data_IF_266679034298
#
_entry.id   IF_266679034298
#
_cell.length_a   1.000
_cell.length_b   1.000
_cell.length_c   1.000
_cell.angle_alpha   90.00
_cell.angle_beta   90.00
_cell.angle_gamma   90.00
#
_symmetry.space_group_name_H-M   'P 1'
#
loop_
_entity.id
_entity.type
_entity.pdbx_description
1 polymer ?
#
# COMPACT_ATOMS: atom_id res chain seq x y z
N UNK A 1 -9.98 -25.49 16.72
CA UNK A 1 -8.33 -25.02 16.59
C UNK A 1 -8.62 -23.76 15.35
N UNK A 2 -7.94 -22.68 15.72
CA UNK A 2 -7.79 -21.68 15.06
C UNK A 2 -7.44 -21.72 13.76
N UNK A 3 -6.89 -22.88 13.12
CA UNK A 3 -6.48 -23.05 11.65
C UNK A 3 -7.70 -23.60 10.52
N UNK A 4 -8.73 -23.45 11.30
CA UNK A 4 -9.62 -24.26 10.45
C UNK A 4 -10.55 -23.60 9.66
N UNK A 5 -9.99 -22.28 8.98
CA UNK A 5 -10.80 -21.42 7.99
C UNK A 5 -9.53 -20.78 7.01
N UNK A 6 -8.69 -21.17 6.73
CA UNK A 6 -7.42 -21.35 5.86
C UNK A 6 -7.84 -22.27 4.84
N UNK A 7 -7.37 -22.56 3.45
CA UNK A 7 -7.29 -23.24 2.66
C UNK A 7 -6.07 -23.10 2.08
N UNK A 8 -5.37 -24.42 2.34
CA UNK A 8 -4.06 -24.53 1.72
C UNK A 8 -3.91 -25.66 0.74
N UNK A 9 -3.05 -25.50 -0.01
CA UNK A 9 -3.07 -26.55 -1.03
C UNK A 9 -1.71 -27.28 -0.95
N UNK A 10 -1.63 -28.82 -0.41
CA UNK A 10 -0.67 -29.65 0.09
C UNK A 10 0.29 -30.47 -1.63
N UNK A 11 1.12 -30.05 -0.95
CA UNK A 11 2.50 -30.24 -2.41
C UNK A 11 3.39 -31.34 -2.46
N UNK A 12 3.65 -31.60 -1.11
CA UNK A 12 4.81 -32.35 -0.55
C UNK A 12 4.63 -33.87 0.26
N UNK A 13 4.56 -35.00 0.17
CA UNK A 13 4.55 -35.65 0.72
C UNK A 13 5.13 -35.20 2.46
N UNK A 14 6.11 -34.35 2.73
CA UNK A 14 6.28 -34.45 4.20
C UNK A 14 5.56 -33.22 4.40
N UNK A 15 4.39 -32.59 4.05
CA UNK A 15 3.15 -32.06 4.70
C UNK A 15 2.46 -32.96 4.91
N UNK A 16 2.35 -34.22 4.34
CA UNK A 16 0.83 -34.99 4.99
C UNK A 16 1.47 -35.46 5.61
N UNK A 17 2.49 -36.15 6.38
CA UNK A 17 3.59 -36.63 7.38
C UNK A 17 3.36 -35.88 8.61
N UNK A 18 3.56 -34.18 8.27
CA UNK A 18 3.51 -33.78 9.64
C UNK A 18 1.57 -32.89 9.89
N UNK A 19 0.86 -33.59 9.04
CA UNK A 19 -0.25 -33.49 9.35
C UNK A 19 -0.98 -34.47 9.85
N UNK A 20 -0.43 -35.98 9.76
CA UNK A 20 -1.32 -37.09 10.33
C UNK A 20 -0.30 -37.15 11.53
N UNK A 21 1.24 -36.14 11.86
CA UNK A 21 1.69 -36.00 13.03
C UNK A 21 1.03 -34.93 14.45
N UNK A 22 -0.30 -34.73 13.84
CA UNK A 22 -0.73 -33.57 14.18
C UNK A 22 -2.07 -34.55 15.21
N UNK A 23 -2.21 -35.57 15.00
CA UNK A 23 -3.54 -36.58 15.74
C UNK A 23 -4.66 -36.15 15.30
N UNK A 24 -4.69 -35.49 14.36
CA UNK A 24 -6.11 -35.47 13.84
C UNK A 24 -6.80 -36.21 12.58
N UNK A 25 -8.20 -36.36 13.40
CA UNK A 25 -8.80 -37.64 13.20
C UNK A 25 -9.67 -37.84 11.86
N UNK A 26 -9.82 -36.81 11.56
CA UNK A 26 -11.14 -36.53 9.79
C UNK A 26 -10.35 -35.09 9.23
N UNK A 27 -10.00 -35.39 8.55
CA UNK A 27 -9.62 -33.73 7.41
C UNK A 27 -10.67 -33.92 6.23
N UNK A 28 -11.40 -32.46 6.37
CA UNK A 28 -12.19 -31.90 5.20
C UNK A 28 -11.11 -31.33 3.91
N UNK A 29 -11.61 -31.83 2.72
CA UNK A 29 -10.87 -31.23 1.63
C UNK A 29 -12.25 -30.98 0.65
N UNK A 30 -11.52 -29.82 -0.36
CA UNK A 30 -12.87 -29.39 -1.22
C UNK A 30 -11.97 -29.94 -2.54
N UNK A 31 -12.79 -30.82 -3.16
CA UNK A 31 -12.01 -31.43 -4.56
C UNK A 31 -12.32 -30.62 -6.13
N UNK A 32 -13.46 -29.34 -5.90
CA UNK A 32 -13.10 -28.75 -6.81
C UNK A 32 -11.79 -27.37 -6.80
N UNK A 33 -11.14 -27.71 -5.70
CA UNK A 33 -9.75 -26.88 -5.04
C UNK A 33 -8.86 -27.95 -5.22
N UNK A 34 -8.53 -28.68 -5.69
CA UNK A 34 -7.70 -29.91 -5.44
C UNK A 34 -6.85 -30.58 -6.91
N UNK A 35 -5.98 -30.46 -6.71
CA UNK A 35 -5.61 -30.84 -7.98
C UNK A 35 -5.41 -32.13 -8.01
N UNK A 36 -6.22 -33.57 -8.63
CA UNK A 36 -6.18 -34.91 -8.48
C UNK A 36 -5.75 -35.07 -9.80
N UNK A 37 -5.18 -35.88 -10.13
CA UNK A 37 -4.71 -36.45 -11.04
C UNK A 37 -5.67 -37.23 -12.05
N UNK A 38 -6.00 -37.30 -12.99
CA UNK A 38 -7.17 -38.14 -13.69
C UNK A 38 -7.17 -39.33 -13.29
N UNK A 39 -7.83 -40.35 -12.49
CA UNK A 39 -8.25 -41.47 -12.45
C UNK A 39 -8.10 -42.20 -13.78
N UNK A 40 -7.40 -43.20 -14.15
CA UNK A 40 -7.36 -43.59 -15.26
C UNK A 40 -9.21 -44.12 -15.29
N UNK A 41 -9.60 -44.29 -16.65
CA UNK A 41 -10.95 -44.75 -16.90
C UNK A 41 -10.48 -46.09 -17.02
N UNK A 42 -11.63 -47.18 -16.23
CA UNK A 42 -11.72 -47.83 -16.15
C UNK A 42 -11.80 -48.60 -18.09
N UNK A 43 -11.53 -49.86 -18.38
CA UNK A 43 -11.67 -50.03 -19.83
C UNK A 43 -12.95 -50.76 -20.17
N UNK A 44 -13.88 -49.96 -21.03
CA UNK A 44 -15.04 -49.61 -21.65
C UNK A 44 -15.84 -51.32 -21.49
N UNK A 45 -17.20 -50.50 -20.81
CA UNK A 45 -18.21 -51.49 -20.64
C UNK A 45 -19.20 -50.70 -21.53
N UNK A 46 -19.80 -51.35 -22.76
CA UNK A 46 -20.25 -51.00 -24.09
C UNK A 46 -21.61 -51.25 -23.36
N UNK A 47 -22.24 -50.14 -24.01
CA UNK A 47 -23.62 -49.59 -23.80
C UNK A 47 -24.66 -49.60 -24.82
N UNK A 48 -24.95 -50.53 -25.67
CA UNK A 48 -26.20 -50.05 -26.40
C UNK A 48 -26.88 -49.09 -25.66
N UNK A 49 -27.55 -48.59 -26.86
CA UNK A 49 -28.59 -47.40 -26.85
C UNK A 49 -28.86 -47.07 -28.17
N UNK A 50 -29.94 -47.19 -28.95
CA UNK A 50 -30.43 -47.55 -30.43
C UNK A 50 -30.63 -45.48 -30.21
N UNK A 51 -30.95 -45.19 -31.98
CA UNK A 51 -31.03 -44.79 -32.50
C UNK A 51 -32.36 -43.26 -31.59
N UNK A 52 -32.00 -42.27 -32.18
CA UNK A 52 -32.80 -41.16 -32.36
C UNK A 52 -32.72 -40.32 -33.30
N UNK A 53 -33.50 -40.72 -35.34
CA UNK A 53 -33.07 -40.06 -36.46
C UNK A 53 -34.04 -38.58 -36.00
N UNK A 54 -33.15 -37.33 -36.39
CA UNK A 54 -34.35 -36.53 -37.85
C UNK A 54 -32.83 -35.71 -38.31
N UNK A 55 -32.70 -35.38 -39.58
CA UNK A 55 -32.72 -35.71 -40.84
C UNK A 55 -33.04 -34.20 -41.57
N UNK A 56 -31.95 -34.12 -42.57
CA UNK A 56 -31.84 -33.51 -43.31
C UNK A 56 -31.09 -32.18 -44.19
N UNK A 57 -29.99 -31.48 -45.03
CA UNK A 57 -30.09 -32.59 -46.59
C UNK A 57 -29.49 -31.87 -47.29
N UNK A 58 -28.15 -32.10 -47.91
CA UNK A 58 -28.11 -32.05 -49.11
C UNK A 58 -27.45 -30.92 -49.85
N UNK A 59 -27.09 -30.64 -51.43
CA UNK A 59 -25.02 -30.57 -51.42
C UNK A 59 -24.98 -30.00 -52.82
N UNK A 60 -23.92 -30.25 -52.58
CA UNK A 60 -23.24 -29.47 -54.22
C UNK A 60 -21.19 -29.47 -54.41
N UNK A 61 -20.29 -30.28 -54.41
CA UNK A 61 -19.91 -30.46 -55.97
C UNK A 61 -18.86 -29.35 -56.07
N UNK A 62 -18.03 -29.21 -56.28
CA UNK A 62 -16.68 -29.77 -57.51
C UNK A 62 -15.04 -29.76 -57.11
N UNK A 63 -14.85 -30.92 -57.55
CA UNK A 63 -13.31 -31.01 -57.67
C UNK A 63 -12.58 -30.30 -58.48
N UNK A 64 -11.51 -29.98 -58.75
CA UNK A 64 -10.20 -31.25 -58.54
C UNK A 64 -9.30 -30.39 -59.31
N UNK A 65 -7.72 -31.46 -59.20
CA UNK A 65 -6.66 -31.46 -60.61
C UNK A 65 -6.06 -30.27 -60.67
N UNK A 66 -4.40 -29.99 -60.64
CA UNK A 66 -3.58 -31.26 -60.87
C UNK A 66 -2.49 -30.98 -61.46
N UNK A 67 -1.45 -31.52 -61.22
CA UNK A 67 0.26 -31.12 -61.64
C UNK A 67 0.45 -31.69 -63.15
N UNK A 68 1.62 -31.30 -63.69
CA UNK A 68 2.27 -32.08 -63.15
C UNK A 68 4.48 -31.68 -63.74
N UNK A 69 5.64 -32.33 -63.44
CA UNK A 69 6.86 -31.81 -63.32
C UNK A 69 7.59 -32.21 -64.48
N UNK A 70 8.96 -31.66 -64.37
CA UNK A 70 10.14 -31.25 -65.55
C UNK A 70 11.51 -31.08 -65.87
N UNK A 71 12.26 -31.41 -65.27
CA UNK A 71 13.41 -31.55 -65.39
C UNK A 71 14.33 -30.33 -66.46
N UNK A 72 15.57 -29.95 -65.77
CA UNK A 72 16.57 -29.98 -66.87
C UNK A 72 16.85 -28.34 -68.13
N UNK A 73 18.33 -27.64 -67.13
CA UNK A 73 19.05 -27.20 -67.34
C UNK A 73 19.59 -25.75 -68.12
N UNK A 74 20.80 -25.12 -68.03
CA UNK A 74 21.52 -24.58 -68.80
C UNK A 74 21.74 -22.91 -68.20
N UNK A 75 22.50 -22.23 -67.88
CA UNK A 75 23.77 -21.18 -67.91
C UNK A 75 23.25 -20.02 -68.92
N UNK A 76 23.54 -18.79 -67.74
CA UNK A 76 24.37 -17.58 -68.23
C UNK A 76 24.49 -16.61 -67.32
N UNK A 77 25.56 -15.72 -66.87
CA UNK A 77 25.94 -14.84 -66.59
C UNK A 77 25.61 -13.77 -65.36
N UNK A 78 27.12 -13.20 -65.42
CA UNK A 78 27.15 -12.34 -63.60
C UNK A 78 26.16 -11.62 -63.71
N UNK A 79 26.18 -10.94 -62.35
CA UNK A 79 26.92 -9.91 -61.64
C UNK A 79 26.23 -9.28 -59.95
N UNK A 80 27.59 -8.87 -59.01
CA UNK A 80 28.09 -9.01 -58.47
C UNK A 80 28.03 -9.65 -56.89
N UNK A 81 29.07 -10.44 -56.55
CA UNK A 81 29.20 -10.53 -54.54
C UNK A 81 28.81 -9.69 -53.99
N UNK A 82 28.07 -9.36 -53.14
CA UNK A 82 28.11 -8.32 -52.17
C UNK A 82 28.21 -9.30 -50.59
N UNK A 83 29.42 -9.38 -49.95
CA UNK A 83 29.71 -9.64 -48.50
C UNK A 83 28.68 -10.26 -47.52
N UNK A 84 28.76 -11.41 -47.31
CA UNK A 84 28.02 -12.06 -45.77
C UNK A 84 28.24 -11.24 -44.97
N UNK A 85 27.88 -10.27 -44.21
CA UNK A 85 27.89 -9.66 -43.09
C UNK A 85 28.13 -10.75 -41.97
N UNK A 86 28.94 -11.07 -41.04
CA UNK A 86 29.51 -11.81 -40.29
C UNK A 86 28.27 -11.25 -39.31
N UNK A 87 27.20 -12.17 -38.65
CA UNK A 87 26.78 -11.88 -37.40
C UNK A 87 27.36 -11.99 -36.54
N UNK A 88 27.43 -10.45 -35.89
CA UNK A 88 28.34 -9.79 -34.66
C UNK A 88 27.61 -10.74 -33.42
N UNK A 89 28.17 -11.79 -33.25
CA UNK A 89 27.94 -12.59 -31.55
C UNK A 89 27.36 -11.42 -30.77
N UNK A 90 26.50 -11.25 -30.04
CA UNK A 90 25.98 -10.43 -29.49
C UNK A 90 26.86 -10.63 -28.35
N UNK A 91 27.63 -9.90 -27.25
CA UNK A 91 28.39 -9.46 -26.20
C UNK A 91 27.57 -10.18 -24.87
N UNK A 92 27.83 -11.29 -24.45
CA UNK A 92 27.84 -11.89 -23.28
C UNK A 92 26.86 -10.87 -22.43
N UNK A 93 25.93 -10.56 -21.87
CA UNK A 93 25.32 -9.67 -21.11
C UNK A 93 26.25 -9.64 -20.16
N UNK A 94 27.07 -8.00 -19.64
CA UNK A 94 28.20 -7.34 -19.02
C UNK A 94 27.67 -7.98 -17.96
N UNK A 95 28.67 -8.96 -16.92
CA UNK A 95 28.41 -9.06 -15.61
C UNK A 95 28.87 -8.02 -14.47
N UNK A 96 27.92 -7.48 -14.79
CA UNK A 96 28.22 -6.50 -13.75
C UNK A 96 28.75 -6.35 -12.52
N UNK A 97 30.20 -6.19 -12.26
CA UNK A 97 31.01 -6.33 -11.02
C UNK A 97 30.03 -5.68 -9.79
N UNK A 98 30.15 -6.11 -8.63
CA UNK A 98 29.50 -6.01 -7.58
C UNK A 98 29.10 -4.38 -7.11
N UNK A 99 30.47 -3.62 -7.19
CA UNK A 99 30.66 -1.98 -7.06
C UNK A 99 29.64 -1.56 -7.96
N UNK A 100 29.55 -2.40 -8.94
CA UNK A 100 28.66 -1.38 -9.85
C UNK A 100 27.05 -1.86 -10.01
N UNK A 101 26.84 -2.93 -9.20
CA UNK A 101 25.33 -3.30 -9.09
C UNK A 101 24.78 -2.73 -8.05
N UNK A 102 25.61 -2.41 -6.72
CA UNK A 102 25.61 -1.72 -5.77
C UNK A 102 25.46 -0.28 -6.02
N UNK A 103 26.55 0.48 -6.68
CA UNK A 103 26.41 1.89 -7.69
C UNK A 103 24.69 2.10 -7.90
N UNK A 104 24.64 1.11 -9.28
CA UNK A 104 23.19 1.27 -9.75
C UNK A 104 21.72 1.10 -8.59
N UNK A 105 21.88 0.26 -7.92
CA UNK A 105 20.72 -0.13 -6.94
C UNK A 105 20.31 1.15 -5.97
N UNK A 106 22.04 2.03 -5.79
CA UNK A 106 21.84 3.37 -4.74
C UNK A 106 21.13 4.62 -5.37
N UNK A 107 21.57 4.42 -7.21
CA UNK A 107 20.88 5.47 -7.79
C UNK A 107 19.62 5.11 -7.80
N UNK A 108 19.27 4.20 -8.35
CA UNK A 108 17.52 4.10 -8.19
C UNK A 108 17.12 4.15 -7.13
N UNK A 109 17.49 4.08 -5.84
CA UNK A 109 16.74 3.99 -4.64
C UNK A 109 16.98 5.78 -4.33
N UNK A 110 17.86 6.03 -4.44
CA UNK A 110 18.08 7.70 -4.22
C UNK A 110 17.18 8.60 -5.45
N UNK A 111 16.49 8.11 -6.64
CA UNK A 111 15.73 8.50 -7.88
C UNK A 111 14.70 8.33 -7.19
N UNK A 112 14.37 7.06 -6.69
CA UNK A 112 13.08 6.73 -6.11
C UNK A 112 12.31 7.74 -4.93
N UNK A 113 13.31 7.87 -3.96
CA UNK A 113 12.87 8.48 -2.83
C UNK A 113 13.10 10.23 -2.83
N UNK A 114 13.72 10.96 -4.18
CA UNK A 114 13.56 11.96 -4.51
C UNK A 114 12.65 12.45 -5.35
N UNK A 115 12.13 11.54 -6.20
CA UNK A 115 10.76 11.50 -7.14
C UNK A 115 9.53 11.56 -5.62
N UNK A 116 9.53 11.15 -4.96
CA UNK A 116 8.57 10.69 -3.74
C UNK A 116 8.63 12.27 -3.03
N UNK A 117 9.47 12.78 -2.75
CA UNK A 117 9.87 13.97 -2.04
C UNK A 117 9.73 15.12 -2.88
N UNK A 118 9.84 15.17 -3.71
CA UNK A 118 9.36 16.46 -5.00
C UNK A 118 7.85 16.28 -5.14
N UNK A 119 7.37 15.22 -5.39
CA UNK A 119 5.83 14.86 -5.40
C UNK A 119 4.85 15.01 -3.91
N UNK A 120 5.77 14.69 -3.30
CA UNK A 120 4.81 15.23 -1.80
C UNK A 120 4.92 16.47 -1.38
N UNK A 121 6.10 16.96 -1.79
CA UNK A 121 6.45 18.85 -1.88
C UNK A 121 5.49 19.50 -2.61
N UNK A 122 5.35 19.31 -3.78
CA UNK A 122 3.80 19.82 -4.89
C UNK A 122 2.55 19.66 -4.05
N UNK A 123 2.23 18.45 -3.67
CA UNK A 123 1.12 18.17 -3.19
C UNK A 123 1.40 19.74 -1.44
N UNK A 124 1.80 19.05 -0.50
CA UNK A 124 1.74 20.13 0.25
C UNK A 124 1.69 21.58 -0.06
N UNK A 125 2.55 21.58 -1.21
CA UNK A 125 2.08 23.47 -1.54
C UNK A 125 0.91 23.71 -2.33
N UNK A 126 0.18 22.90 -3.15
CA UNK A 126 -1.57 23.09 -3.45
C UNK A 126 -2.14 23.04 -1.85
N UNK A 127 -2.02 22.46 -1.53
CA UNK A 127 -2.85 22.00 -0.28
C UNK A 127 -2.31 23.71 0.52
N UNK A 128 -1.52 24.03 0.56
CA UNK A 128 -1.26 25.27 1.23
C UNK A 128 -2.26 26.29 0.35
N UNK A 129 -2.18 26.27 -0.67
CA UNK A 129 -2.73 27.14 -1.89
C UNK A 129 -4.19 26.93 -1.50
N UNK A 130 -5.03 25.87 -1.19
CA UNK A 130 -5.95 25.48 -0.71
C UNK A 130 -6.55 26.47 0.55
N UNK A 131 -5.50 26.05 1.53
CA UNK A 131 -6.01 26.83 2.53
C UNK A 131 -5.97 28.30 2.55
N UNK A 132 -5.10 28.71 1.97
CA UNK A 132 -5.23 30.07 1.87
C UNK A 132 -6.45 30.56 1.06
N UNK A 133 -6.90 29.75 0.00
CA UNK A 133 -8.11 30.28 -0.40
C UNK A 133 -9.52 30.34 0.25
N UNK A 134 -9.62 29.07 1.32
CA UNK A 134 -10.99 29.06 1.97
C UNK A 134 -11.59 29.98 2.64
N UNK A 135 -11.33 31.18 3.52
CA UNK A 135 -11.81 32.27 3.56
C UNK A 135 -12.01 32.86 2.39
N UNK A 136 -11.13 33.33 1.21
CA UNK A 136 -11.19 34.01 0.79
C UNK A 136 -11.92 34.06 -0.75
N UNK A 137 -11.95 33.01 -1.36
CA UNK A 137 -12.54 31.83 -2.24
C UNK A 137 -12.96 30.85 -2.39
N UNK A 138 -14.10 30.22 -1.57
CA UNK A 138 -14.00 28.78 -1.10
C UNK A 138 -14.69 28.48 -2.59
N UNK A 139 -14.99 28.07 -3.48
CA UNK A 139 -15.56 28.07 -4.59
C UNK A 139 -13.82 27.25 -5.34
N UNK A 140 -12.66 28.06 -5.24
CA UNK A 140 -11.56 28.00 -5.62
C UNK A 140 -10.72 27.14 -5.05
N UNK A 141 -11.06 27.54 -3.71
CA UNK A 141 -10.30 26.32 -3.08
C UNK A 141 -11.07 24.91 -3.06
N UNK A 142 -12.12 24.53 -3.27
CA UNK A 142 -12.94 23.39 -3.76
C UNK A 142 -11.86 22.55 -4.94
N UNK A 143 -11.72 23.79 -5.95
CA UNK A 143 -11.05 22.98 -7.08
C UNK A 143 -10.03 22.57 -6.83
N UNK A 144 -9.33 23.99 -6.29
CA UNK A 144 -7.61 23.33 -6.04
C UNK A 144 -7.79 21.85 -5.31
N UNK A 145 -8.51 21.62 -4.20
CA UNK A 145 -8.37 20.56 -3.20
C UNK A 145 -8.71 19.04 -3.76
N UNK A 146 -10.02 19.43 -5.11
CA UNK A 146 -10.48 18.29 -6.18
C UNK A 146 -9.28 18.03 -6.85
N UNK A 147 -8.42 19.10 -7.62
CA UNK A 147 -7.34 18.94 -8.32
C UNK A 147 -6.37 18.10 -7.46
N UNK A 148 -6.23 18.41 -6.48
CA UNK A 148 -4.94 17.24 -5.81
C UNK A 148 -5.70 16.42 -4.95
N UNK A 149 -6.99 15.97 -4.92
CA UNK A 149 -7.02 14.67 -4.78
C UNK A 149 -7.20 13.89 -5.64
N UNK A 150 -6.91 14.29 -7.25
CA UNK A 150 -7.32 13.44 -8.33
C UNK A 150 -5.96 13.38 -9.09
N UNK A 151 -5.52 14.68 -8.51
CA UNK A 151 -3.99 14.41 -8.72
C UNK A 151 -2.91 13.18 -7.64
N UNK A 152 -3.69 12.88 -6.80
CA UNK A 152 -3.18 11.67 -5.10
C UNK A 152 -3.88 10.44 -6.38
N UNK A 153 -4.84 10.32 -6.68
CA UNK A 153 -5.51 9.19 -7.33
C UNK A 153 -5.27 8.46 -8.30
N UNK A 154 -4.75 9.51 -9.51
CA UNK A 154 -4.16 8.82 -10.54
C UNK A 154 -2.88 8.41 -10.14
N UNK A 155 -2.25 8.80 -9.59
CA UNK A 155 -1.25 8.31 -8.72
C UNK A 155 -1.35 7.33 -8.03
N UNK A 156 -1.58 6.80 -7.69
CA UNK A 156 -2.57 5.38 -6.97
C UNK A 156 -3.37 4.71 -7.81
N UNK A 157 -3.63 4.75 -9.00
CA UNK A 157 -4.69 4.03 -10.05
C UNK A 157 -3.48 3.19 -10.76
N UNK A 158 -2.27 3.88 -11.16
CA UNK A 158 -1.22 3.57 -12.15
C UNK A 158 -0.06 2.22 -11.75
N UNK A 159 0.16 2.25 -10.00
CA UNK A 159 0.73 1.34 -9.99
C UNK A 159 0.15 -0.18 -9.38
N UNK A 160 0.80 -1.18 -9.60
CA UNK A 160 0.12 -2.60 -9.55
C UNK A 160 0.45 -3.31 -8.02
N UNK A 161 1.14 -2.37 -7.01
CA UNK A 161 1.31 -2.41 -5.90
C UNK A 161 2.37 -1.01 -4.55
N UNK A 162 1.10 -0.83 -4.30
CA UNK A 162 2.02 0.77 -3.74
C UNK A 162 2.24 0.54 -2.13
N UNK A 163 3.56 0.87 -1.48
CA UNK A 163 3.84 1.02 -0.72
C UNK A 163 3.42 2.42 0.03
N UNK A 164 3.61 2.52 1.69
CA UNK A 164 3.58 3.69 2.33
C UNK A 164 4.86 3.75 2.73
N UNK A 165 5.92 5.14 1.98
CA UNK A 165 6.84 5.25 2.68
C UNK A 165 6.64 6.45 3.66
N UNK A 166 7.80 6.54 4.98
CA UNK A 166 8.16 7.44 5.69
C UNK A 166 9.15 8.76 4.82
N UNK A 167 8.91 9.71 4.68
CA UNK A 167 9.39 11.26 3.93
C UNK A 167 9.84 12.23 5.12
N UNK A 168 11.32 13.02 5.09
CA UNK A 168 11.96 13.76 5.54
C UNK A 168 10.66 14.83 6.07
N UNK A 169 11.11 15.55 7.16
CA UNK A 169 10.53 16.83 7.89
C UNK A 169 10.75 18.10 7.19
N UNK A 170 11.32 18.00 6.21
CA UNK A 170 12.09 18.88 5.65
C UNK A 170 11.56 20.01 4.90
N UNK A 171 9.90 19.50 4.42
CA UNK A 171 9.32 19.92 3.36
C UNK A 171 8.01 20.48 3.14
N UNK A 172 7.72 20.13 4.69
CA UNK A 172 6.26 21.02 4.90
C UNK A 172 5.79 21.45 6.56
N UNK A 173 4.58 22.50 6.53
CA UNK A 173 4.02 22.65 8.00
C UNK A 173 3.23 21.62 8.80
N UNK A 174 3.18 21.44 10.16
CA UNK A 174 2.78 20.70 10.85
C UNK A 174 0.89 20.18 10.05
N UNK A 175 0.46 21.31 10.34
CA UNK A 175 -0.62 21.22 9.41
C UNK A 175 -1.12 20.54 7.98
N UNK A 176 -0.35 20.94 7.38
CA UNK A 176 -0.31 20.54 6.44
C UNK A 176 0.17 18.73 5.83
N UNK A 177 1.62 18.28 7.00
CA UNK A 177 1.73 17.22 6.86
C UNK A 177 0.57 15.98 7.57
N UNK A 178 0.13 16.53 8.14
CA UNK A 178 -1.15 15.89 9.03
C UNK A 178 -2.35 15.47 7.91
N UNK A 179 -3.22 16.69 7.26
CA UNK A 179 -4.00 16.32 5.96
C UNK A 179 -3.44 15.70 5.06
N UNK A 180 -2.31 15.44 4.98
CA UNK A 180 -2.03 14.82 3.84
C UNK A 180 -1.27 13.40 3.73
N UNK A 181 -1.01 13.28 5.41
CA UNK A 181 -1.07 11.87 5.83
C UNK A 181 -2.48 10.90 5.74
N UNK A 182 -3.33 11.69 6.43
CA UNK A 182 -4.72 11.06 6.99
C UNK A 182 -5.60 10.92 5.54
N UNK A 183 -5.03 11.97 4.41
CA UNK A 183 -5.79 11.62 3.26
C UNK A 183 -5.22 10.33 2.28
N UNK A 184 -3.57 10.69 2.32
CA UNK A 184 -2.95 9.17 1.59
C UNK A 184 -3.55 7.83 2.33
N UNK A 185 -3.37 7.35 3.41
CA UNK A 185 -3.91 6.55 4.44
C UNK A 185 -5.11 5.85 3.85
N UNK A 186 -6.42 7.46 3.73
CA UNK A 186 -7.41 6.78 3.58
C UNK A 186 -7.80 6.89 2.16
N UNK A 187 -7.20 7.08 1.06
CA UNK A 187 -7.55 6.77 -0.35
C UNK A 187 -6.74 5.19 -0.80
N UNK A 188 -5.54 4.80 0.31
CA UNK A 188 -5.04 3.42 0.42
C UNK A 188 -6.24 2.56 0.71
N UNK A 189 -6.93 3.18 2.11
CA UNK A 189 -8.06 2.41 2.49
C UNK A 189 -9.28 1.55 1.77
N UNK A 190 -9.24 2.97 1.21
CA UNK A 190 -10.60 3.30 0.38
C UNK A 190 -10.30 2.11 -1.16
N UNK A 191 -9.34 2.66 -1.67
CA UNK A 191 -8.87 1.12 -2.57
C UNK A 191 -9.43 -0.35 -2.30
N UNK A 192 -8.87 -0.57 -1.14
CA UNK A 192 -9.06 -1.66 -0.45
C UNK A 192 -10.32 -2.07 -0.44
N UNK A 193 -11.51 -1.32 0.04
CA UNK A 193 -12.28 -1.50 0.58
C UNK A 193 -12.96 -1.23 -1.16
N UNK A 194 -12.50 -1.09 -1.89
CA UNK A 194 -13.21 -0.81 -3.52
C UNK A 194 -14.48 0.04 -3.91
N UNK A 195 -13.81 1.32 -3.03
CA UNK A 195 -14.60 2.52 -3.46
C UNK A 195 -14.60 2.47 -4.87
N UNK A 196 -15.72 3.32 -5.48
CA UNK A 196 -15.45 4.01 -6.29
C UNK A 196 -14.91 5.01 -6.74
N UNK A 197 -14.85 5.72 -7.96
CA UNK A 197 -14.37 6.96 -8.54
C UNK A 197 -14.48 7.70 -8.00
N UNK A 198 -16.20 8.18 -7.52
CA UNK A 198 -17.12 9.24 -6.92
C UNK A 198 -16.52 9.27 -5.51
N UNK A 199 -16.67 8.31 -4.85
CA UNK A 199 -16.47 7.46 -3.50
C UNK A 199 -14.94 8.11 -3.06
N UNK A 200 -14.19 7.64 -3.31
CA UNK A 200 -12.82 8.23 -3.29
C UNK A 200 -12.62 9.48 -3.70
N UNK A 201 -13.04 10.06 -4.57
CA UNK A 201 -13.00 11.79 -4.57
C UNK A 201 -13.57 12.48 -3.61
N UNK A 202 -14.08 11.79 -2.72
CA UNK A 202 -15.34 12.62 -1.93
C UNK A 202 -14.57 12.10 -0.46
N UNK A 203 -14.04 10.93 -0.09
CA UNK A 203 -13.36 10.33 0.84
C UNK A 203 -11.47 11.36 0.91
N UNK A 204 -11.22 11.34 -0.10
CA UNK A 204 -10.13 12.17 -0.23
C UNK A 204 -10.06 14.22 -0.18
N UNK A 205 -11.17 14.36 -0.74
CA UNK A 205 -11.10 15.73 -0.37
C UNK A 205 -12.03 15.83 1.03
N UNK A 206 -12.74 14.86 1.65
CA UNK A 206 -13.40 14.99 2.64
C UNK A 206 -11.97 14.60 4.13
N UNK A 207 -11.18 13.87 3.35
CA UNK A 207 -10.09 13.49 4.38
C UNK A 207 -9.04 15.37 4.77
N UNK A 208 -8.69 15.66 3.15
CA UNK A 208 -8.12 16.62 3.33
C UNK A 208 -8.80 17.75 3.92
N UNK A 209 -10.00 18.15 4.12
CA UNK A 209 -10.43 19.52 4.69
C UNK A 209 -11.12 19.05 5.72
N UNK A 210 -10.85 17.75 6.23
CA UNK A 210 -11.73 17.29 8.02
C UNK A 210 -11.63 18.12 8.84
N UNK A 211 -10.17 18.94 9.03
CA UNK A 211 -10.16 19.59 10.03
C UNK A 211 -9.60 21.08 9.56
N UNK A 212 -10.60 21.60 8.67
CA UNK A 212 -10.49 23.02 7.87
C UNK A 212 -10.93 23.67 9.19
N UNK A 213 -11.76 23.66 10.03
CA UNK A 213 -12.47 24.57 10.90
C UNK A 213 -11.66 25.06 11.81
N UNK A 214 -10.62 24.38 12.20
CA UNK A 214 -9.21 24.76 12.66
C UNK A 214 -9.07 26.18 12.76
N UNK A 215 -9.36 26.84 11.39
CA UNK A 215 -8.81 27.79 10.71
C UNK A 215 -9.60 29.44 11.07
N UNK A 216 -10.60 28.72 12.11
CA UNK A 216 -12.02 29.87 12.67
C UNK A 216 -11.73 29.61 13.92
N UNK A 217 -10.53 28.83 14.63
CA UNK A 217 -10.15 28.62 16.10
C UNK A 217 -9.37 29.49 16.35
N UNK A 218 -9.26 30.21 17.81
CA UNK A 218 -8.51 30.85 18.62
C UNK A 218 -7.04 30.27 18.36
N UNK A 219 -5.90 30.80 18.16
CA UNK A 219 -4.73 30.00 18.47
C UNK A 219 -4.03 28.96 19.51
N UNK A 220 -4.28 29.56 20.55
CA UNK A 220 -4.67 28.49 21.82
C UNK A 220 -5.02 27.23 21.56
N UNK A 221 -6.18 27.26 21.26
CA UNK A 221 -7.33 26.47 20.72
C UNK A 221 -6.75 24.96 19.80
N UNK A 222 -6.66 25.98 18.62
CA UNK A 222 -6.25 25.63 17.51
C UNK A 222 -5.14 24.80 17.57
N UNK A 223 -4.05 24.91 18.25
CA UNK A 223 -2.91 23.97 18.57
C UNK A 223 -2.74 23.67 19.68
N UNK A 224 -3.43 22.56 20.24
CA UNK A 224 -3.35 21.69 21.44
C UNK A 224 -2.84 21.36 22.04
N UNK A 225 -1.68 22.23 22.31
CA UNK A 225 -0.47 21.51 22.74
C UNK A 225 0.04 21.32 24.44
N UNK A 226 -1.93 21.95 24.96
CA UNK A 226 -1.69 21.67 26.73
C UNK A 226 -2.85 20.88 26.56
N UNK A 227 -3.13 20.56 27.81
CA UNK A 227 -4.28 20.40 28.39
C UNK A 227 -5.63 21.80 28.51
N UNK A 228 -6.05 20.72 27.24
CA UNK A 228 -7.76 21.73 27.20
C UNK A 228 -8.29 22.12 28.64
N UNK A 229 -9.13 23.34 28.93
CA UNK A 229 -10.03 23.31 30.23
C UNK A 229 -11.13 22.88 29.17
N UNK A 230 -12.57 22.81 29.99
CA UNK A 230 -13.68 22.34 29.48
C UNK A 230 -13.99 22.99 28.46
N UNK A 231 -13.64 24.20 29.07
CA UNK A 231 -14.27 25.55 27.76
C UNK A 231 -13.77 25.63 26.54
N UNK A 232 -12.39 25.29 26.27
CA UNK A 232 -11.21 24.70 25.37
C UNK A 232 -11.71 23.72 24.55
N UNK A 233 -11.96 22.70 25.12
CA UNK A 233 -12.52 21.89 25.11
C UNK A 233 -13.76 21.54 24.23
N UNK A 234 -14.83 22.64 24.70
CA UNK A 234 -15.86 22.72 23.89
C UNK A 234 -15.57 23.73 22.41
N UNK A 235 -14.69 24.57 22.34
CA UNK A 235 -14.07 25.31 21.48
C UNK A 235 -13.30 24.73 20.84
N UNK A 236 -12.79 23.61 20.92
CA UNK A 236 -11.52 23.12 19.97
C UNK A 236 -13.24 21.91 19.50
N UNK A 237 -13.94 21.28 19.74
CA UNK A 237 -15.22 20.24 19.26
C UNK A 237 -15.68 21.09 17.87
N UNK A 238 -15.88 22.38 18.22
CA UNK A 238 -16.70 23.53 17.62
C UNK A 238 -15.91 23.34 15.95
N UNK A 239 -14.59 23.02 15.94
CA UNK A 239 -14.07 22.99 14.50
C UNK A 239 -14.90 22.07 13.72
N UNK A 240 -15.79 20.76 14.39
CA UNK A 240 -16.22 20.13 13.34
C UNK A 240 -17.75 21.10 12.77
N UNK A 241 -18.33 21.75 13.10
CA UNK A 241 -19.18 22.53 12.60
C UNK A 241 -18.74 23.48 11.78
N UNK A 242 -17.77 24.50 12.52
CA UNK A 242 -17.10 25.16 12.10
C UNK A 242 -16.54 25.00 10.27
N UNK A 243 -15.86 23.72 10.32
CA UNK A 243 -15.57 22.87 9.10
C UNK A 243 -16.68 22.34 7.86
N UNK A 244 -17.89 21.98 8.74
CA UNK A 244 -19.00 21.52 7.80
C UNK A 244 -19.67 23.15 7.24
N UNK A 245 -19.77 24.42 7.36
CA UNK A 245 -20.09 25.40 7.29
C UNK A 245 -19.25 25.93 5.94
N UNK A 246 -18.24 25.70 6.49
CA UNK A 246 -17.07 26.02 5.13
C UNK A 246 -17.29 25.01 4.04
N UNK A 247 -17.37 23.53 4.43
CA UNK A 247 -17.57 23.31 3.13
C UNK A 247 -19.06 23.29 2.52
N UNK A 248 -19.68 24.01 2.78
CA UNK A 248 -21.14 23.98 2.51
C UNK A 248 -20.85 25.22 1.56
N UNK A 249 -19.94 26.20 1.97
CA UNK A 249 -19.96 27.43 1.14
C UNK A 249 -19.14 27.33 0.13
N UNK A 250 -17.76 26.36 0.22
CA UNK A 250 -17.29 25.45 -0.92
C UNK A 250 -17.72 24.89 -1.97
N UNK A 251 -19.13 24.43 -1.50
CA UNK A 251 -20.26 23.60 -2.86
C UNK A 251 -19.96 22.02 -2.48
N UNK A 252 -19.26 21.75 -1.30
CA UNK A 252 -18.81 20.25 -0.98
C UNK A 252 -20.14 19.45 -1.69
N UNK A 253 -19.81 18.26 -2.26
CA UNK A 253 -20.64 16.73 -2.16
C UNK A 253 -20.92 16.26 -0.59
N UNK A 254 -22.56 15.74 -0.73
CA UNK A 254 -22.56 15.23 0.78
C UNK A 254 -21.56 14.24 0.68
N UNK A 255 -20.90 13.40 0.13
CA UNK A 255 -19.93 12.31 1.04
C UNK A 255 -18.99 13.20 1.31
N UNK A 256 -17.69 13.96 0.88
CA UNK A 256 -17.11 14.63 1.66
C UNK A 256 -17.43 15.96 3.05
N UNK A 257 -18.72 16.62 3.03
CA UNK A 257 -19.48 17.01 4.29
C UNK A 257 -20.01 15.97 5.22
N UNK A 258 -19.98 14.93 4.82
CA UNK A 258 -20.70 13.58 5.31
C UNK A 258 -18.97 13.32 6.73
N UNK A 259 -17.86 13.27 5.64
CA UNK A 259 -16.65 12.83 6.37
C UNK A 259 -16.15 14.26 7.60
N UNK A 260 -16.30 15.12 6.95
CA UNK A 260 -16.12 16.63 7.91
C UNK A 260 -16.86 16.66 9.09
N UNK A 261 -18.33 16.00 9.11
CA UNK A 261 -19.24 15.88 9.99
C UNK A 261 -19.18 15.42 11.11
N UNK A 262 -18.40 14.17 10.64
CA UNK A 262 -18.42 12.90 11.77
C UNK A 262 -16.70 12.71 12.04
N UNK A 263 -15.80 12.68 11.56
CA UNK A 263 -14.77 12.01 11.50
C UNK A 263 -14.31 12.29 13.16
N UNK A 264 -15.13 12.68 13.99
CA UNK A 264 -14.62 12.66 15.49
C UNK A 264 -15.90 12.07 15.97
N UNK A 265 -16.62 11.54 15.48
CA UNK A 265 -17.54 10.06 16.31
C UNK A 265 -17.01 8.98 15.88
N UNK A 266 -17.39 8.26 17.11
CA UNK A 266 -16.91 6.79 17.68
C UNK A 266 -17.51 5.67 17.17
N UNK A 267 -17.42 4.78 17.08
CA UNK A 267 -18.27 3.18 16.68
C UNK A 267 -19.18 3.15 17.75
N UNK A 268 -18.90 3.22 19.19
CA UNK A 268 -19.38 2.63 20.58
C UNK A 268 -20.17 4.47 20.80
N UNK A 269 -20.68 6.03 20.27
CA UNK A 269 -21.38 6.70 20.26
C UNK A 269 -21.12 7.54 21.37
N UNK A 270 -19.42 7.35 21.93
CA UNK A 270 -18.64 8.01 22.48
C UNK A 270 -18.25 9.10 21.86
N UNK A 271 -18.35 9.68 20.86
CA UNK A 271 -17.57 10.30 19.61
C UNK A 271 -18.12 11.84 19.84
N UNK A 272 -18.03 12.48 19.11
CA UNK A 272 -19.02 13.86 19.07
C UNK A 272 -18.57 14.30 17.08
N UNK A 273 -19.61 15.54 16.69
CA UNK A 273 -20.73 16.35 17.56
C UNK A 273 -21.98 15.97 18.39
N UNK A 274 -22.31 14.62 17.49
CA UNK A 274 -23.44 14.40 17.21
C UNK A 274 -23.99 13.22 17.90
N UNK A 275 -22.36 12.34 18.36
CA UNK A 275 -22.48 11.28 18.80
C UNK A 275 -23.25 9.84 18.36
N UNK A 276 -22.91 9.89 17.08
CA UNK A 276 -23.65 8.66 16.38
C UNK A 276 -22.72 7.21 16.80
N UNK A 277 -23.75 6.40 16.52
CA UNK A 277 -23.40 4.91 16.82
C UNK A 277 -22.70 4.37 15.17
N UNK A 278 -22.14 3.29 15.06
CA UNK A 278 -21.13 2.69 14.11
C UNK A 278 -22.73 2.85 12.40
N UNK A 279 -23.64 2.54 13.04
CA UNK A 279 -25.10 2.14 12.16
C UNK A 279 -25.28 3.55 11.16
N UNK A 280 -24.85 4.53 12.12
CA UNK A 280 -25.73 5.64 11.76
C UNK A 280 -24.05 7.05 10.94
N UNK A 281 -23.08 6.38 11.27
CA UNK A 281 -21.77 7.22 10.34
C UNK A 281 -21.33 6.37 8.86
N UNK A 282 -21.12 7.71 8.09
CA UNK A 282 -20.77 7.71 7.17
C UNK A 282 -19.66 6.76 6.75
N UNK A 283 -19.87 5.82 5.50
CA UNK A 283 -18.19 5.05 5.57
C UNK A 283 -16.76 5.46 5.74
N UNK A 284 -17.03 6.97 4.50
CA UNK A 284 -15.73 7.63 4.94
C UNK A 284 -15.45 7.89 6.24
N UNK A 285 -15.91 8.66 7.16
CA UNK A 285 -15.79 8.55 8.39
C UNK A 285 -15.67 8.16 9.48
N UNK A 286 -16.31 6.87 9.10
CA UNK A 286 -15.41 5.70 9.96
C UNK A 286 -14.40 5.32 9.62
N UNK A 287 -13.28 5.25 8.78
CA UNK A 287 -12.24 5.10 8.04
C UNK A 287 -11.73 6.29 8.74
N UNK A 288 -11.97 7.70 8.05
CA UNK A 288 -10.88 8.76 8.44
C UNK A 288 -10.71 9.35 10.08
N UNK A 289 -11.65 8.87 11.14
CA UNK A 289 -11.85 9.03 11.90
C UNK A 289 -10.76 7.82 12.94
N UNK A 290 -10.63 6.41 12.53
CA UNK A 290 -9.70 5.57 12.66
C UNK A 290 -8.01 6.01 12.26
N UNK A 291 -8.01 6.86 11.16
CA UNK A 291 -6.78 7.15 10.77
C UNK A 291 -6.08 8.35 11.23
N UNK A 292 -6.93 9.31 11.47
CA UNK A 292 -7.03 10.96 12.46
C UNK A 292 -6.68 10.37 13.60
N UNK A 293 -6.78 9.12 14.25
CA UNK A 293 -6.22 9.20 15.41
C UNK A 293 -5.29 8.19 15.63
N UNK A 294 -5.19 7.38 14.21
CA UNK A 294 -3.58 6.71 14.13
C UNK A 294 -2.58 7.70 13.98
N UNK A 295 -2.95 8.27 12.91
CA UNK A 295 -1.57 9.76 12.98
C UNK A 295 -1.33 10.68 13.97
N UNK A 296 -2.49 11.19 15.15
CA UNK A 296 -2.32 11.95 16.09
C UNK A 296 -1.55 11.38 16.90
N UNK A 297 -1.31 10.01 17.07
CA UNK A 297 -0.55 8.86 18.15
C UNK A 297 0.80 8.92 17.45
N UNK A 298 0.97 8.59 16.34
CA UNK A 298 2.46 8.65 15.48
C UNK A 298 3.00 10.29 15.58
N UNK A 299 2.17 11.25 14.91
CA UNK A 299 2.80 12.84 14.93
C UNK A 299 1.84 13.63 15.61
N UNK A 300 1.66 13.24 17.19
CA UNK A 300 1.42 14.75 18.43
C UNK A 300 2.12 15.86 18.27
N UNK A 301 1.24 16.62 18.05
CA UNK A 301 1.69 17.49 19.49
C UNK A 301 3.28 18.16 19.99
N UNK A 302 3.01 17.53 21.14
CA UNK A 302 4.33 17.22 21.57
C UNK A 302 5.43 16.27 21.35
N UNK A 303 6.22 15.84 20.41
CA UNK A 303 7.04 15.58 19.69
C UNK A 303 7.54 14.41 20.65
N UNK A 304 7.99 14.83 22.13
CA UNK A 304 7.86 13.59 23.03
C UNK A 304 7.43 12.56 23.54
N UNK A 305 6.09 12.84 23.05
CA UNK A 305 4.80 12.14 23.05
C UNK A 305 4.61 11.25 21.84
N UNK A 306 5.25 11.19 21.19
CA UNK A 306 5.34 10.44 19.38
C UNK A 306 5.19 8.90 19.99
N UNK A 307 4.53 8.06 19.64
CA UNK A 307 4.43 6.77 19.57
C UNK A 307 5.19 6.57 18.27
N UNK A 308 6.14 4.85 18.54
CA UNK A 308 6.14 4.80 16.81
C UNK A 308 4.91 4.19 16.20
N UNK A 309 5.13 3.56 14.73
CA UNK A 309 3.70 3.18 14.42
C UNK A 309 3.20 1.96 14.69
N UNK A 310 4.32 0.57 15.01
CA UNK A 310 3.75 0.21 15.85
C UNK A 310 3.15 0.20 17.43
N UNK A 311 3.36 1.32 17.97
CA UNK A 311 3.13 1.19 19.20
C UNK A 311 1.73 1.76 19.27
N UNK A 312 1.72 2.79 17.94
CA UNK A 312 0.05 3.78 18.02
C UNK A 312 -1.07 2.28 17.70
N UNK A 313 -0.61 1.52 16.65
CA UNK A 313 -1.65 0.46 16.46
C UNK A 313 -1.76 -0.65 17.46
N UNK A 314 -0.84 -0.98 18.01
CA UNK A 314 -0.92 -2.09 19.56
C UNK A 314 -1.86 -0.96 20.59
N UNK A 315 -1.45 0.45 21.06
CA UNK A 315 -2.52 1.40 21.31
C UNK A 315 -3.81 1.25 21.01
N UNK A 316 -4.08 1.33 19.64
CA UNK A 316 -5.30 1.53 19.11
C UNK A 316 -6.40 0.12 19.53
N UNK A 317 -5.57 -0.62 18.77
CA UNK A 317 -6.39 -2.25 19.07
C UNK A 317 -6.17 -2.71 20.18
N UNK A 318 -5.69 -2.44 21.89
CA UNK A 318 -5.48 -2.87 22.97
C UNK A 318 -6.74 -1.81 23.44
N UNK A 319 -6.54 -0.71 23.67
CA UNK A 319 -7.25 0.16 24.58
C UNK A 319 -8.69 0.93 23.98
N UNK A 320 -8.65 1.07 22.06
CA UNK A 320 -9.88 1.97 21.78
C UNK A 320 -10.44 0.94 21.08
N UNK A 321 -10.31 -0.36 20.83
CA UNK A 321 -11.04 -1.02 19.85
C UNK A 321 -12.16 -0.89 19.72
N UNK A 322 -13.47 -0.67 20.91
CA UNK A 322 -14.34 -0.52 20.73
C UNK A 322 -15.22 0.74 19.50
N UNK A 323 -13.64 1.53 19.58
CA UNK A 323 -14.62 2.58 19.61
C UNK A 323 -14.31 3.03 17.69
N UNK A 324 -13.72 2.23 17.28
CA UNK A 324 -13.57 2.09 15.91
C UNK A 324 -14.95 1.18 15.36
N UNK A 325 -14.77 0.94 13.69
CA UNK A 325 -15.41 -0.42 13.31
C UNK A 325 -14.30 -1.55 13.37
N UNK A 326 -14.93 -2.51 13.46
CA UNK A 326 -13.57 -3.72 13.74
C UNK A 326 -13.16 -4.33 12.42
N UNK A 327 -14.22 -4.26 11.30
CA UNK A 327 -13.93 -4.36 9.91
C UNK A 327 -12.73 -3.26 9.41
N UNK A 328 -12.70 -1.92 9.60
CA UNK A 328 -11.98 -1.00 8.99
C UNK A 328 -10.88 -1.38 10.09
N UNK A 329 -11.14 -1.46 11.30
CA UNK A 329 -9.43 -1.89 12.42
C UNK A 329 -8.54 -2.75 11.37
N UNK A 330 -9.19 -3.78 11.07
CA UNK A 330 -8.77 -5.04 10.85
C UNK A 330 -7.87 -4.43 9.30
N UNK A 331 -8.76 -4.24 8.70
CA UNK A 331 -8.47 -3.82 7.20
C UNK A 331 -7.04 -3.17 7.40
N UNK A 332 -6.99 -1.85 8.29
CA UNK A 332 -6.19 -0.80 8.47
C UNK A 332 -4.93 -1.83 9.19
N UNK A 333 -4.55 -2.48 9.91
CA UNK A 333 -3.87 -3.12 10.79
C UNK A 333 -3.42 -4.32 9.88
N UNK A 334 -3.64 -4.92 8.72
CA UNK A 334 -3.34 -5.76 7.22
C UNK A 334 -2.38 -5.02 6.52
N UNK A 335 -2.99 -3.67 6.04
CA UNK A 335 -3.05 -2.57 4.84
C UNK A 335 -1.26 -2.20 5.92
N UNK A 336 -1.54 -1.84 6.79
CA UNK A 336 -0.20 -1.20 7.59
C UNK A 336 0.97 -2.36 7.98
N UNK A 337 0.61 -3.53 8.00
CA UNK A 337 1.24 -5.06 8.35
C UNK A 337 1.83 -4.96 9.82
N UNK A 338 2.38 -5.81 10.58
CA UNK A 338 2.26 -5.71 11.74
C UNK A 338 3.86 -4.92 12.02
N UNK A 339 4.69 -4.62 11.40
CA UNK A 339 5.48 -3.71 11.59
C UNK A 339 5.31 -2.35 10.55
N UNK A 340 4.64 -1.44 10.53
CA UNK A 340 4.45 -0.80 9.81
C UNK A 340 5.40 0.26 9.57
N UNK A 341 5.93 1.25 8.36
CA UNK A 341 7.11 1.80 7.87
C UNK A 341 6.91 3.03 9.15
N UNK A 342 8.18 3.47 9.92
CA UNK A 342 8.52 4.04 10.72
C UNK A 342 8.49 3.08 12.17
N UNK A 343 8.51 2.07 11.94
CA UNK A 343 8.53 0.94 13.04
C UNK A 343 10.26 0.24 13.44
N UNK A 344 10.70 0.69 14.75
CA UNK A 344 11.92 0.39 14.88
C UNK A 344 11.85 -1.38 15.53
N UNK A 345 12.93 -2.02 14.98
CA UNK A 345 12.68 -3.87 14.57
C UNK A 345 14.29 -3.95 15.36
N UNK A 346 14.10 -5.06 16.10
CA UNK A 346 15.79 -5.85 15.76
C UNK A 346 15.39 -7.31 14.81
N UNK A 347 16.57 -7.49 14.25
CA UNK A 347 16.68 -8.61 13.38
C UNK A 347 17.14 -10.01 13.94
N UNK A 348 16.52 -10.77 13.23
CA UNK A 348 17.28 -12.21 13.84
C UNK A 348 18.37 -12.42 14.22
N UNK A 349 19.72 -11.60 13.59
CA UNK A 349 20.87 -11.58 14.42
C UNK A 349 21.04 -10.73 14.35
N UNK A 350 20.23 -10.24 15.14
CA UNK A 350 20.29 -8.89 16.51
C UNK A 350 21.04 -7.60 16.00
N UNK A 351 21.09 -7.04 14.77
CA UNK A 351 21.13 -6.13 13.83
C UNK A 351 19.53 -5.38 14.28
N UNK A 352 19.53 -3.67 14.52
CA UNK A 352 18.64 -2.85 14.79
C UNK A 352 18.63 -2.35 13.00
N UNK A 353 17.21 -1.86 12.81
CA UNK A 353 16.50 -1.72 11.83
C UNK A 353 15.60 -0.48 12.12
N UNK A 354 15.14 0.32 10.83
CA UNK A 354 14.12 0.61 10.91
C UNK A 354 13.20 0.38 9.43
N UNK A 355 11.78 0.07 9.53
CA UNK A 355 11.07 -0.18 8.51
C UNK A 355 10.75 1.08 7.77
N UNK A 356 11.17 0.51 6.27
CA UNK A 356 11.06 2.03 5.18
C UNK A 356 9.65 1.74 4.59
N UNK A 357 9.27 0.87 4.48
CA UNK A 357 8.42 0.32 3.55
C UNK A 357 7.68 -1.22 3.75
N UNK A 358 6.30 -1.24 3.76
CA UNK A 358 5.56 -2.61 3.83
C UNK A 358 4.80 -3.01 2.87
N UNK A 359 4.62 -4.14 2.15
CA UNK A 359 3.80 -4.78 1.22
C UNK A 359 2.58 -5.71 1.72
N UNK A 360 1.66 -4.65 1.63
CA UNK A 360 0.15 -5.08 2.01
C UNK A 360 0.09 -6.70 1.32
N UNK A 361 0.74 -7.43 0.42
CA UNK A 361 0.74 -8.82 0.23
C UNK A 361 1.18 -9.46 1.29
N UNK A 362 2.62 -9.14 1.81
CA UNK A 362 3.34 -9.57 2.26
C UNK A 362 3.65 -9.11 4.05
N UNK A 363 2.64 -9.16 4.54
CA UNK A 363 2.61 -7.89 6.12
C UNK A 363 3.91 -8.19 6.43
N UNK A 364 4.52 -9.23 6.84
CA UNK A 364 5.74 -9.66 7.42
C UNK A 364 7.45 -9.89 6.95
N UNK A 365 7.22 -8.78 5.74
CA UNK A 365 8.63 -9.02 4.92
C UNK A 365 8.53 -7.49 4.48
N UNK A 366 8.75 -6.52 5.13
CA UNK A 366 8.93 -5.14 5.06
C UNK A 366 10.28 -4.57 4.05
N UNK A 367 10.20 -3.98 4.06
CA UNK A 367 11.68 -3.17 3.57
C UNK A 367 12.46 -2.40 4.90
N UNK A 368 13.55 -2.52 5.15
CA UNK A 368 14.06 -2.31 6.52
C UNK A 368 15.39 -1.56 5.87
N UNK A 369 15.97 0.03 6.84
CA UNK A 369 17.11 0.15 6.71
C UNK A 369 17.47 -0.27 8.07
N UNK A 370 19.23 -0.80 7.20
CA UNK A 370 19.57 -1.53 8.56
C UNK A 370 20.69 -0.95 9.05
N UNK A 371 20.68 -0.95 10.47
CA UNK A 371 22.22 -0.05 10.83
C UNK A 371 23.40 -0.70 11.03
N UNK A 372 24.68 -0.02 9.77
CA UNK A 372 25.94 -0.29 9.81
C UNK A 372 26.28 0.48 10.29
N UNK A 373 27.34 0.86 11.46
CA UNK A 373 27.66 2.15 11.84
C UNK A 373 29.05 2.19 11.11
N UNK A 374 29.34 0.87 9.52
CA UNK A 374 30.57 0.84 9.11
C UNK A 374 30.26 1.95 7.66
N UNK A 375 28.98 1.98 7.53
CA UNK A 375 28.76 2.45 6.02
C UNK A 375 27.77 3.63 6.40
N UNK A 376 28.08 4.77 6.00
CA UNK A 376 27.47 5.66 5.75
C UNK A 376 25.81 5.24 5.55
N UNK A 377 24.65 6.16 6.28
CA UNK A 377 23.43 6.11 6.12
C UNK A 377 22.92 6.54 4.91
N UNK A 378 23.62 7.60 3.86
CA UNK A 378 23.49 7.99 2.23
C UNK A 378 23.93 7.22 1.56
N UNK A 379 24.66 5.69 2.09
CA UNK A 379 25.18 4.61 0.99
C UNK A 379 24.61 3.65 1.44
N UNK A 380 23.57 3.45 2.51
CA UNK A 380 23.06 2.28 2.92
C UNK A 380 21.70 2.13 2.20
N UNK A 381 22.12 0.08 1.47
CA UNK A 381 20.82 -0.09 0.65
C UNK A 381 19.79 -0.24 1.69
N UNK A 382 18.70 -0.25 1.04
CA UNK A 382 17.16 -0.71 1.65
C UNK A 382 17.86 -2.33 1.44
N UNK A 383 17.26 -2.69 2.82
CA UNK A 383 17.04 -4.71 2.41
C UNK A 383 15.48 -4.51 2.33
N UNK A 384 15.26 -6.00 1.31
CA UNK A 384 14.19 -6.70 1.53
C UNK A 384 13.83 -7.89 2.18
N UNK A 385 13.24 -7.29 3.22
CA UNK A 385 12.99 -8.93 3.91
C UNK A 385 12.26 -10.17 2.73
N UNK A 386 11.97 -9.66 1.89
CA UNK A 386 11.33 -10.54 1.03
C UNK A 386 12.22 -11.89 0.40
N UNK A 387 13.61 -11.16 0.00
CA UNK A 387 14.60 -12.02 -0.76
C UNK A 387 15.49 -12.18 0.47
N UNK A 388 15.70 -12.34 1.57
CA UNK A 388 16.41 -13.10 2.22
C UNK A 388 14.82 -14.15 2.84
N UNK A 389 16.02 -15.21 2.79
CA UNK A 389 14.90 -16.32 3.74
C UNK A 389 15.73 -16.94 5.05
N UNK A 390 16.87 -16.41 5.25
CA UNK A 390 17.25 -16.31 6.59
C UNK A 390 17.02 -15.18 7.58
N UNK A 391 16.69 -14.61 7.56
CA UNK A 391 16.51 -13.41 8.16
C UNK A 391 14.77 -12.83 8.23
N UNK A 392 14.56 -12.42 10.10
CA UNK A 392 13.55 -11.84 10.21
C UNK A 392 13.83 -10.87 10.68
N UNK A 393 12.30 -10.41 11.62
CA UNK A 393 12.07 -9.61 12.51
C UNK A 393 12.22 -10.27 14.04
N UNK A 394 12.50 -10.22 14.76
CA UNK A 394 12.75 -11.18 16.39
C UNK A 394 11.68 -10.10 17.22
N UNK A 395 11.78 -8.79 17.17
CA UNK A 395 11.15 -7.72 18.10
C UNK A 395 10.57 -6.12 17.58
N UNK A 396 9.59 -6.06 17.76
CA UNK A 396 9.46 -4.25 17.66
C UNK A 396 10.47 -3.74 18.72
N UNK A 397 10.96 -2.29 18.78
CA UNK A 397 11.56 -1.26 19.47
C UNK A 397 10.84 -0.20 19.75
N UNK A 398 10.73 0.38 21.35
CA UNK A 398 10.70 2.22 21.16
C UNK A 398 12.35 2.34 21.15
N UNK A 399 12.01 3.91 20.79
CA UNK A 399 13.20 4.73 20.48
C UNK A 399 14.52 4.79 21.71
N UNK A 400 13.62 4.35 23.13
CA UNK A 400 14.36 4.58 24.22
C UNK A 400 15.22 3.34 24.26
N UNK A 401 14.74 2.00 23.42
CA UNK A 401 15.19 0.59 23.57
C UNK A 401 16.37 0.71 22.58
N UNK A 402 16.43 1.53 21.94
CA UNK A 402 17.45 1.41 20.98
C UNK A 402 19.18 1.80 21.19
N UNK A 403 20.05 1.16 21.26
CA UNK A 403 21.26 1.14 21.26
C UNK A 403 21.56 2.70 21.01
N UNK A 404 22.44 3.46 21.74
CA UNK A 404 23.21 5.09 21.27
C UNK A 404 23.24 5.13 19.68
N UNK A 405 24.68 4.47 19.49
CA UNK A 405 24.99 4.20 18.20
C UNK A 405 23.93 3.78 17.13
N UNK A 406 23.01 3.38 17.37
CA UNK A 406 21.72 2.64 16.31
C UNK A 406 20.96 3.55 16.36
N UNK A 407 20.69 4.31 17.65
CA UNK A 407 19.61 5.66 17.23
C UNK A 407 20.45 6.88 16.94
N UNK A 408 21.63 6.85 16.72
CA UNK A 408 22.54 8.28 16.38
C UNK A 408 22.43 7.79 14.93
N UNK A 409 22.51 6.72 14.47
CA UNK A 409 22.65 5.84 12.72
C UNK A 409 21.42 6.18 12.05
N UNK A 410 20.31 5.52 12.82
CA UNK A 410 18.45 5.15 12.26
C UNK A 410 17.79 6.46 12.22
N UNK A 411 18.31 7.73 13.37
CA UNK A 411 17.77 8.66 13.60
C UNK A 411 16.30 8.46 13.65
N UNK A 412 15.69 8.05 14.73
CA UNK A 412 14.38 7.60 14.96
C UNK A 412 13.18 8.51 14.44
N UNK A 413 12.81 8.90 13.23
CA UNK A 413 12.22 10.46 13.35
C UNK A 413 11.24 10.63 14.06
N UNK A 414 11.20 11.60 14.39
CA UNK A 414 10.37 12.54 15.63
C UNK A 414 8.93 12.77 14.66
N UNK A 415 8.54 12.55 13.42
CA UNK A 415 7.41 12.79 12.74
C UNK A 415 7.06 11.93 11.61
N UNK A 416 5.76 11.10 11.45
CA UNK A 416 6.17 10.07 10.25
C UNK A 416 5.24 10.96 9.08
N UNK A 417 5.97 10.98 8.31
CA UNK A 417 4.95 11.52 6.61
C UNK A 417 5.17 10.49 6.05
N UNK A 418 3.38 10.20 5.17
CA UNK A 418 3.18 9.36 4.73
C UNK A 418 3.19 9.13 3.43
N UNK A 419 3.95 8.69 1.96
CA UNK A 419 3.36 9.06 0.83
C UNK A 419 3.52 7.61 0.17
N UNK A 420 2.85 7.00 -1.10
CA UNK A 420 2.92 6.71 -2.05
C UNK A 420 4.43 6.33 -2.40
N UNK A 421 4.71 5.08 -2.82
CA UNK A 421 5.66 4.42 -2.94
C UNK A 421 5.52 3.29 -4.61
N UNK A 422 6.02 3.26 -5.26
CA UNK A 422 5.72 2.01 -6.38
C UNK A 422 6.58 1.46 -5.97
N UNK A 423 6.03 -0.31 -5.67
CA UNK A 423 7.00 -0.98 -5.45
C UNK A 423 8.23 -1.39 -6.38
N UNK A 424 9.50 -1.32 -6.38
CA UNK A 424 10.35 -1.08 -7.22
C UNK A 424 9.97 -2.77 -7.92
N UNK A 425 9.48 -2.89 -9.39
CA UNK A 425 10.28 -4.41 -9.78
C UNK A 425 11.72 -4.48 -9.57
N UNK A 426 12.28 -5.44 -8.91
CA UNK A 426 13.87 -6.07 -8.51
C UNK A 426 14.29 -6.80 -9.61
N UNK A 427 14.81 -6.67 -10.70
CA UNK A 427 15.46 -7.86 -11.25
C UNK A 427 16.15 -9.00 -10.81
N UNK A 428 15.84 -10.35 -11.00
CA UNK A 428 16.19 -11.43 -10.49
C UNK A 428 18.24 -11.13 -10.22
N UNK A 429 18.73 -10.77 -11.17
CA UNK A 429 20.01 -10.83 -11.41
C UNK A 429 20.64 -9.66 -10.04
N UNK A 430 20.03 -8.34 -9.80
CA UNK A 430 20.25 -7.16 -8.88
C UNK A 430 20.54 -8.10 -7.49
N UNK A 431 18.81 -8.86 -7.40
CA UNK A 431 19.06 -9.56 -5.54
C UNK A 431 20.14 -10.47 -5.64
N UNK A 432 21.03 -11.26 -6.79
CA UNK A 432 21.42 -12.32 -6.67
C UNK A 432 22.71 -11.72 -6.52
N UNK A 433 23.15 -10.69 -7.09
CA UNK A 433 24.57 -10.10 -6.62
C UNK A 433 24.29 -8.96 -5.54
N UNK A 434 23.37 -8.67 -4.91
CA UNK A 434 23.56 -7.82 -3.60
C UNK A 434 23.50 -9.17 -2.37
N UNK A 435 23.01 -10.18 -2.28
CA UNK A 435 22.76 -11.47 -1.84
C UNK A 435 24.34 -11.77 -1.50
N UNK A 436 24.77 -12.11 -2.06
CA UNK A 436 26.85 -12.46 -2.50
C UNK A 436 27.50 -11.28 -1.86
#
# INVERSE_FOLDING_TARGET
HPFALSSFLITSPDQIATIRGLGLKQLRWSPEKSRLPELPQPPGEVADADAIVVAGGAPHTDDGAGPPAGDAAAAADGIPVAAAATVAELPPPAVIGPQAAHQSALAAQNAARQLCEQQYGEAGRAWHEAQRLVPRSPEQAREVTEGLTQALLDKLMVDREMCVRVISDAAGDRVSGHALNVTVIALLMGRVFGFSQDEMLDLGVGALLHDVGKLDLPDRVRHADLPLNPREQQAYRDHVTLGVALGQRMGLREGALAVLAQHHEMADGSGFPARLNLDRMAVGARMVSLINRYDNLCNPAQVAHALTPHEALSQIFAQSRTKFDATMLNAFIRMMGVYPPGSLVQLTDDRYATVVSCNSSRPLKPRVLVCDTKVPVEEALLLNLDTCTDLGIRRSLKATQLPAAARDYLSPRQRMVYFFEPVPSEPAHIAEALAA
#
